data_IF_400355745290
#
_entry.id   IF_400355745290
#
_cell.length_a   1.000
_cell.length_b   1.000
_cell.length_c   1.000
_cell.angle_alpha   90.00
_cell.angle_beta   90.00
_cell.angle_gamma   90.00
#
_symmetry.space_group_name_H-M   'P 1'
#
loop_
_entity.id
_entity.type
_entity.pdbx_description
1 polymer ?
#
# COMPACT_ATOMS: atom_id res chain seq x y z
N UNK A 1 -25.73 5.29 -10.89
CA UNK A 1 -25.57 3.96 -11.09
C UNK A 1 -26.94 3.43 -11.94
N UNK A 2 -26.31 3.14 -13.58
CA UNK A 2 -27.07 2.01 -14.16
C UNK A 2 -26.73 0.86 -14.54
N UNK A 3 -27.85 -0.16 -14.13
CA UNK A 3 -26.79 -1.51 -14.49
C UNK A 3 -26.93 -1.94 -16.02
N UNK A 4 -25.78 -2.47 -16.82
CA UNK A 4 -26.07 -2.67 -17.83
C UNK A 4 -27.07 -3.93 -18.13
N UNK A 5 -27.25 -3.97 -20.01
CA UNK A 5 -28.87 -4.60 -19.89
C UNK A 5 -28.26 -6.13 -19.85
N UNK A 6 -26.89 -6.55 -20.13
CA UNK A 6 -26.58 -7.68 -20.26
C UNK A 6 -25.73 -8.20 -18.96
N UNK A 7 -25.96 -7.72 -17.72
CA UNK A 7 -25.21 -8.29 -16.80
C UNK A 7 -25.52 -7.61 -15.00
N UNK A 8 -26.29 -8.33 -14.72
CA UNK A 8 -26.52 -7.65 -12.99
C UNK A 8 -25.17 -7.58 -12.33
N UNK A 9 -23.87 -7.54 -12.86
CA UNK A 9 -22.26 -7.18 -11.64
C UNK A 9 -21.89 -5.51 -12.81
N UNK A 10 -22.27 -5.46 -13.76
CA UNK A 10 -21.70 -4.09 -14.35
C UNK A 10 -22.97 -3.14 -14.44
N UNK A 11 -22.46 -2.36 -13.88
CA UNK A 11 -22.70 -0.50 -14.10
C UNK A 11 -22.03 0.52 -14.90
N UNK A 12 -22.98 1.17 -15.72
CA UNK A 12 -22.63 2.12 -15.77
C UNK A 12 -22.73 3.53 -14.97
N UNK A 13 -21.89 4.40 -14.91
CA UNK A 13 -21.51 5.12 -13.79
C UNK A 13 -21.53 6.21 -14.84
N UNK A 14 -22.55 7.27 -14.07
CA UNK A 14 -23.13 8.82 -14.71
C UNK A 14 -22.28 9.84 -13.79
N UNK A 15 -21.25 10.77 -14.68
CA UNK A 15 -20.44 11.91 -13.89
C UNK A 15 -21.59 12.66 -13.68
N UNK A 16 -21.44 13.07 -12.37
CA UNK A 16 -22.13 13.99 -11.66
C UNK A 16 -21.12 15.27 -11.24
N UNK A 17 -21.41 16.40 -11.56
CA UNK A 17 -20.61 17.38 -11.16
C UNK A 17 -20.68 18.35 -9.95
N UNK A 18 -22.02 18.02 -9.80
CA UNK A 18 -22.63 18.76 -8.00
C UNK A 18 -23.47 17.76 -7.32
N UNK A 19 -22.78 17.33 -6.18
CA UNK A 19 -23.89 16.84 -5.35
C UNK A 19 -25.05 17.98 -4.68
N UNK A 20 -26.14 17.54 -5.15
CA UNK A 20 -27.48 18.09 -5.09
C UNK A 20 -28.01 17.97 -3.52
N UNK A 21 -27.38 18.52 -2.40
CA UNK A 21 -27.67 18.29 -1.10
C UNK A 21 -29.09 18.51 -0.73
N UNK A 22 -29.78 17.68 -0.05
CA UNK A 22 -30.81 17.80 0.54
C UNK A 22 -31.58 19.20 1.18
N UNK A 23 -30.43 19.44 1.64
CA UNK A 23 -30.54 21.01 2.08
C UNK A 23 -31.27 22.26 1.23
N UNK A 24 -31.37 22.06 0.38
CA UNK A 24 -32.06 22.98 -0.36
C UNK A 24 -33.97 22.46 -0.54
N UNK A 25 -34.33 21.44 0.52
CA UNK A 25 -36.05 21.38 0.34
C UNK A 25 -36.10 22.97 1.40
N UNK A 26 -36.94 23.40 1.28
CA UNK A 26 -37.34 24.51 1.85
C UNK A 26 -38.71 23.74 3.52
N UNK A 27 -38.44 23.55 4.74
CA UNK A 27 -39.06 23.23 5.56
C UNK A 27 -39.52 24.21 6.61
N UNK A 28 -41.20 24.39 6.04
CA UNK A 28 -41.59 25.70 6.45
C UNK A 28 -42.24 24.83 8.02
N UNK A 29 -42.62 24.10 8.20
CA UNK A 29 -42.75 23.62 9.53
C UNK A 29 -42.29 22.35 10.39
N UNK A 30 -41.86 22.56 12.00
CA UNK A 30 -42.04 21.23 12.63
C UNK A 30 -42.55 21.47 13.92
N UNK A 31 -42.62 20.42 14.60
CA UNK A 31 -42.76 19.89 16.17
C UNK A 31 -41.93 20.29 17.29
N UNK A 32 -42.36 20.60 18.52
CA UNK A 32 -41.82 20.33 19.36
C UNK A 32 -41.18 19.06 20.51
N UNK A 33 -42.24 18.15 20.18
CA UNK A 33 -41.75 16.51 20.80
C UNK A 33 -42.45 15.63 20.04
N UNK A 34 -42.25 14.62 20.52
CA UNK A 34 -43.26 13.65 19.94
C UNK A 34 -44.30 12.41 20.53
N UNK A 35 -44.73 13.47 21.55
CA UNK A 35 -45.93 12.80 22.32
C UNK A 35 -47.28 12.14 21.85
N UNK A 36 -47.58 12.87 20.63
CA UNK A 36 -48.76 12.86 19.64
C UNK A 36 -47.95 11.84 18.31
N UNK A 37 -46.79 11.02 18.66
CA UNK A 37 -46.30 10.31 17.14
C UNK A 37 -46.66 9.26 17.80
N UNK A 38 -47.41 8.17 16.66
CA UNK A 38 -47.67 6.88 17.13
C UNK A 38 -47.38 6.06 15.81
N UNK A 39 -46.37 4.93 16.28
CA UNK A 39 -46.12 4.18 15.59
C UNK A 39 -47.02 3.35 15.03
N UNK A 40 -47.82 3.47 13.83
CA UNK A 40 -48.77 2.48 13.32
C UNK A 40 -48.54 1.97 11.99
N UNK A 41 -47.35 2.22 11.56
CA UNK A 41 -46.82 1.13 10.23
C UNK A 41 -47.21 2.21 9.09
N UNK A 42 -48.53 3.37 9.05
CA UNK A 42 -48.99 4.32 8.17
C UNK A 42 -48.66 5.41 7.71
N UNK A 43 -47.26 6.02 8.37
CA UNK A 43 -46.78 6.87 8.60
C UNK A 43 -46.61 7.40 7.05
N UNK A 44 -46.47 6.64 5.88
CA UNK A 44 -46.15 6.77 5.02
C UNK A 44 -47.02 6.30 4.11
N UNK A 45 -47.21 7.10 3.12
CA UNK A 45 -49.07 6.61 2.01
C UNK A 45 -48.21 5.93 0.79
N UNK A 46 -47.00 6.08 0.47
CA UNK A 46 -46.49 5.42 -0.74
C UNK A 46 -46.22 3.89 -0.88
N UNK A 47 -46.07 3.70 -1.39
CA UNK A 47 -46.57 1.54 -1.42
C UNK A 47 -45.04 1.35 -1.73
N UNK A 48 -44.04 0.14 -1.50
CA UNK A 48 -42.98 -0.18 -1.58
C UNK A 48 -42.62 -0.23 -3.11
N UNK A 49 -43.63 -0.62 -4.21
CA UNK A 49 -43.30 -0.50 -5.58
C UNK A 49 -42.97 1.28 -6.20
N UNK A 50 -44.38 2.34 -5.68
CA UNK A 50 -44.28 3.40 -6.22
C UNK A 50 -43.32 3.79 -5.81
N UNK A 51 -42.63 3.69 -4.82
CA UNK A 51 -40.97 4.44 -4.55
C UNK A 51 -39.93 3.48 -5.20
N UNK A 52 -40.06 2.33 -5.49
CA UNK A 52 -39.32 2.30 -6.78
C UNK A 52 -38.82 2.41 -7.94
N UNK A 53 -40.23 2.42 -8.40
CA UNK A 53 -40.73 3.61 -9.83
C UNK A 53 -40.18 4.81 -9.01
N UNK A 54 -40.14 5.49 -8.31
CA UNK A 54 -39.84 6.74 -8.21
C UNK A 54 -38.07 6.66 -8.65
N UNK A 55 -37.63 5.87 -8.03
CA UNK A 55 -36.00 5.43 -8.27
C UNK A 55 -35.79 5.15 -10.16
N UNK A 56 -36.84 4.91 -10.54
CA UNK A 56 -36.49 4.66 -12.51
C UNK A 56 -36.45 5.94 -13.01
N UNK A 57 -37.91 6.36 -12.36
CA UNK A 57 -38.48 7.81 -13.42
C UNK A 57 -37.29 8.91 -12.88
N UNK A 58 -36.78 9.34 -11.48
CA UNK A 58 -36.32 10.40 -10.73
C UNK A 58 -34.97 10.43 -11.43
N UNK A 59 -34.45 11.53 -11.82
CA UNK A 59 -33.28 12.32 -11.73
C UNK A 59 -32.72 12.22 -10.64
N UNK A 60 -33.34 13.22 -9.72
CA UNK A 60 -32.46 13.49 -8.51
C UNK A 60 -32.76 12.83 -7.31
N UNK A 61 -32.10 12.76 -6.15
CA UNK A 61 -32.39 11.88 -5.08
C UNK A 61 -33.59 13.04 -4.25
N UNK A 62 -32.73 14.21 -4.43
CA UNK A 62 -33.72 15.40 -3.85
C UNK A 62 -35.42 15.42 -4.37
N UNK A 63 -35.69 15.12 -4.90
CA UNK A 63 -37.18 14.60 -6.09
C UNK A 63 -37.64 13.62 -4.86
N UNK A 64 -37.15 12.61 -5.08
CA UNK A 64 -37.44 11.54 -4.30
C UNK A 64 -37.97 11.57 -2.74
N UNK A 65 -36.99 12.28 -2.13
CA UNK A 65 -36.78 12.79 -0.86
C UNK A 65 -38.11 13.54 -0.35
N UNK A 66 -38.06 14.81 -1.46
CA UNK A 66 -39.45 15.75 -1.26
C UNK A 66 -40.81 14.99 -1.28
N UNK A 67 -40.79 13.81 -2.00
CA UNK A 67 -41.42 13.27 -2.72
C UNK A 67 -42.24 12.25 -1.43
N UNK A 68 -41.11 11.74 -0.74
CA UNK A 68 -41.39 10.88 0.58
C UNK A 68 -42.05 12.18 1.73
N UNK A 69 -41.64 12.79 1.96
CA UNK A 69 -41.95 13.66 2.91
C UNK A 69 -43.00 14.14 2.90
N UNK A 70 -43.65 15.05 1.31
CA UNK A 70 -44.88 15.29 1.02
C UNK A 70 -46.23 14.10 1.23
N UNK A 71 -45.59 12.89 0.86
CA UNK A 71 -46.62 11.84 1.60
C UNK A 71 -46.06 11.42 3.21
N UNK A 72 -45.66 11.94 4.00
CA UNK A 72 -45.66 11.48 5.30
C UNK A 72 -46.64 12.05 6.19
N UNK A 73 -47.51 11.52 6.65
CA UNK A 73 -48.12 12.07 7.66
C UNK A 73 -47.83 12.55 9.15
N UNK A 74 -46.59 12.25 9.63
CA UNK A 74 -45.95 12.38 10.70
C UNK A 74 -44.67 13.53 10.71
N UNK A 75 -44.12 13.62 9.31
CA UNK A 75 -43.21 14.58 9.24
C UNK A 75 -42.77 16.12 9.63
N UNK A 76 -44.45 16.60 9.53
CA UNK A 76 -44.11 17.70 9.86
C UNK A 76 -44.25 18.26 11.56
N UNK A 77 -45.15 16.60 12.54
CA UNK A 77 -44.77 16.66 13.35
C UNK A 77 -43.53 16.44 14.27
N UNK A 78 -42.67 16.16 13.59
CA UNK A 78 -41.56 15.65 14.23
C UNK A 78 -40.77 17.03 14.43
N UNK A 79 -39.31 16.70 15.24
CA UNK A 79 -38.60 17.55 15.74
C UNK A 79 -37.94 17.83 14.44
N UNK A 80 -37.00 19.56 14.56
CA UNK A 80 -35.72 19.79 13.75
C UNK A 80 -35.08 18.98 13.23
N UNK A 81 -34.37 18.52 14.77
CA UNK A 81 -33.71 17.39 14.28
C UNK A 81 -33.65 16.09 14.12
N UNK A 82 -35.04 15.87 14.01
CA UNK A 82 -35.90 14.40 13.96
C UNK A 82 -35.81 14.07 12.30
N UNK A 83 -36.78 15.58 11.61
CA UNK A 83 -36.54 15.58 9.95
C UNK A 83 -35.61 16.22 9.68
N UNK A 84 -34.33 16.52 10.23
CA UNK A 84 -33.25 16.37 9.59
C UNK A 84 -32.06 15.13 9.48
N UNK A 85 -32.81 14.59 10.74
CA UNK A 85 -32.02 13.20 10.75
C UNK A 85 -32.92 11.62 9.56
N UNK A 86 -34.15 12.52 9.64
CA UNK A 86 -34.74 11.61 8.96
C UNK A 86 -34.15 11.86 7.34
N UNK A 87 -34.00 13.00 6.74
CA UNK A 87 -33.69 13.81 5.44
C UNK A 87 -32.18 13.23 5.37
N UNK A 88 -31.15 12.90 6.13
CA UNK A 88 -29.86 12.49 5.98
C UNK A 88 -30.30 11.39 5.58
N UNK A 89 -31.09 9.87 6.18
CA UNK A 89 -31.44 9.19 6.00
C UNK A 89 -31.83 8.52 5.31
N UNK A 90 -32.74 9.36 4.51
CA UNK A 90 -32.95 9.30 2.78
C UNK A 90 -32.20 9.45 1.78
N UNK A 91 -31.43 10.33 1.96
CA UNK A 91 -30.51 11.25 1.03
C UNK A 91 -29.65 9.89 1.29
N UNK A 92 -29.03 9.26 1.93
CA UNK A 92 -27.87 8.08 2.29
C UNK A 92 -28.46 6.98 1.86
N UNK A 93 -30.41 6.75 1.62
CA UNK A 93 -30.23 5.42 0.94
C UNK A 93 -30.75 5.48 -0.44
N UNK A 94 -31.19 6.73 -0.59
CA UNK A 94 -31.71 6.72 -2.47
C UNK A 94 -30.57 7.84 -3.17
N UNK A 95 -29.77 8.34 -2.59
CA UNK A 95 -28.32 9.05 -3.61
C UNK A 95 -27.26 7.87 -3.24
N UNK A 96 -27.25 7.35 -4.15
CA UNK A 96 -25.66 6.17 -3.83
C UNK A 96 -25.07 6.41 -5.15
N UNK A 97 -23.77 7.27 -4.61
CA UNK A 97 -22.67 7.31 -5.62
C UNK A 97 -21.82 7.22 -5.18
N UNK A 98 -20.35 6.78 -6.11
CA UNK A 98 -19.29 6.66 -5.98
C UNK A 98 -17.91 8.14 -6.67
N UNK A 99 -17.38 8.02 -5.14
CA UNK A 99 -16.26 9.54 -5.36
C UNK A 99 -15.12 8.44 -5.47
N UNK A 100 -14.18 9.33 -7.02
CA UNK A 100 -12.74 8.75 -7.19
C UNK A 100 -12.16 9.68 -6.40
N UNK A 101 -11.30 9.42 -5.79
CA UNK A 101 -10.49 10.09 -4.73
C UNK A 101 -9.01 9.47 -5.24
N UNK A 102 -7.83 10.48 -5.36
CA UNK A 102 -6.55 9.99 -5.38
C UNK A 102 -6.12 9.42 -4.41
N UNK A 103 -5.47 7.97 -4.08
CA UNK A 103 -4.67 7.55 -3.26
C UNK A 103 -3.95 8.34 -2.61
N UNK A 104 -3.95 8.36 -1.21
CA UNK A 104 -3.31 8.80 -0.04
C UNK A 104 -3.51 8.17 0.74
N UNK A 105 -2.30 8.20 1.72
CA UNK A 105 -1.86 7.31 2.85
C UNK A 105 -3.25 7.23 3.68
N UNK A 106 -3.38 7.77 4.05
CA UNK A 106 -5.00 7.79 5.29
C UNK A 106 -5.72 7.21 4.57
N UNK A 107 -6.50 6.68 3.38
CA UNK A 107 -7.30 5.63 2.71
C UNK A 107 -7.05 4.66 2.88
N UNK A 108 -5.78 4.07 3.24
CA UNK A 108 -5.18 2.80 3.42
C UNK A 108 -5.10 2.20 4.52
N UNK A 109 -5.18 3.22 6.28
CA UNK A 109 -5.12 2.90 7.40
C UNK A 109 -6.07 1.68 7.89
N UNK A 110 -7.10 1.43 7.15
CA UNK A 110 -7.78 0.62 7.88
C UNK A 110 -7.07 -1.18 8.07
N UNK A 111 -7.08 -1.13 9.95
CA UNK A 111 -7.06 -1.60 10.51
C UNK A 111 -5.33 -2.66 10.53
N UNK A 112 -5.03 -2.50 9.37
CA UNK A 112 -3.75 -2.99 9.94
C UNK A 112 -3.06 -2.89 11.12
N UNK A 113 -2.86 -3.77 11.66
CA UNK A 113 -2.49 -4.00 13.46
C UNK A 113 -2.82 -3.32 14.39
N UNK A 114 -4.49 -2.51 14.00
CA UNK A 114 -4.93 -2.05 14.95
C UNK A 114 -4.02 -0.28 14.87
N UNK A 115 -3.46 0.15 13.77
CA UNK A 115 -2.68 1.06 13.60
C UNK A 115 -3.90 1.71 13.38
N UNK A 116 -4.01 3.32 13.73
CA UNK A 116 -4.80 4.40 13.14
C UNK A 116 -3.93 5.64 12.49
N UNK A 117 -4.47 6.22 12.15
CA UNK A 117 -3.56 7.92 10.91
C UNK A 117 -3.25 8.54 12.06
N UNK A 118 -3.72 8.76 13.49
CA UNK A 118 -3.20 9.28 14.83
C UNK A 118 -1.43 8.45 14.85
N UNK A 119 -1.59 7.23 15.02
CA UNK A 119 -0.28 6.63 15.10
C UNK A 119 0.80 6.77 14.52
N UNK A 120 0.18 6.45 13.15
CA UNK A 120 1.34 6.80 11.89
C UNK A 120 1.96 8.02 11.93
N UNK A 121 0.83 9.10 12.12
CA UNK A 121 1.13 10.48 12.14
C UNK A 121 2.19 10.74 13.68
N UNK A 122 1.99 10.15 14.50
CA UNK A 122 3.13 10.23 15.44
C UNK A 122 4.11 9.43 15.26
N UNK A 123 4.36 8.45 14.57
CA UNK A 123 5.06 7.33 14.38
C UNK A 123 6.46 8.29 13.26
N UNK A 124 5.56 8.64 12.47
CA UNK A 124 6.41 9.84 11.32
C UNK A 124 7.11 11.10 12.40
N UNK A 125 6.45 11.30 13.09
CA UNK A 125 6.97 12.63 13.54
C UNK A 125 7.70 12.46 14.88
N UNK A 126 7.97 11.26 15.41
CA UNK A 126 8.55 10.67 16.62
C UNK A 126 10.30 10.25 16.02
N UNK A 127 9.91 9.65 15.06
CA UNK A 127 10.92 8.85 13.66
C UNK A 127 11.76 10.17 13.43
N UNK A 128 11.44 11.63 13.39
CA UNK A 128 11.79 12.56 12.41
C UNK A 128 11.54 12.07 11.15
N UNK A 129 11.06 11.82 10.50
CA UNK A 129 11.00 11.16 8.98
C UNK A 129 10.88 12.63 8.40
N UNK A 130 11.87 12.88 7.49
CA UNK A 130 12.37 14.35 6.56
C UNK A 130 12.44 13.64 5.06
N UNK A 131 12.82 14.52 4.56
CA UNK A 131 12.98 14.66 2.93
C UNK A 131 14.48 14.30 2.38
N UNK A 132 15.38 14.67 3.07
CA UNK A 132 16.67 14.29 3.12
C UNK A 132 17.31 13.28 4.09
N UNK A 133 16.56 12.26 4.28
CA UNK A 133 17.32 11.64 5.52
C UNK A 133 17.06 10.25 4.88
N UNK A 134 18.18 9.09 5.42
CA UNK A 134 18.36 7.90 4.89
C UNK A 134 17.52 7.48 6.64
N UNK A 135 16.66 6.27 6.11
CA UNK A 135 15.27 5.84 6.73
C UNK A 135 15.83 3.93 6.91
N UNK A 136 15.51 3.50 8.14
CA UNK A 136 15.25 2.08 8.07
C UNK A 136 14.09 2.13 8.70
N UNK A 137 13.22 1.11 7.75
CA UNK A 137 11.57 0.42 8.18
C UNK A 137 11.90 -0.90 8.66
N UNK A 138 12.05 -1.53 9.56
CA UNK A 138 11.84 -2.99 9.41
C UNK A 138 9.81 -3.06 9.64
N UNK A 139 9.49 -3.84 8.66
CA UNK A 139 8.11 -4.37 8.69
C UNK A 139 7.95 -5.89 8.57
N UNK A 140 7.08 -6.55 9.72
CA UNK A 140 6.59 -7.89 9.48
C UNK A 140 5.21 -7.94 9.23
N UNK A 141 4.35 -6.90 8.63
CA UNK A 141 3.12 -7.35 7.87
C UNK A 141 2.20 -6.11 7.78
N UNK A 142 2.49 -5.08 8.24
CA UNK A 142 1.72 -3.53 7.72
C UNK A 142 1.53 -3.29 6.31
N UNK A 143 1.92 -4.64 5.41
CA UNK A 143 1.74 -4.72 3.99
C UNK A 143 2.10 -3.55 3.14
N UNK A 144 2.98 -3.08 3.40
CA UNK A 144 3.86 -1.46 2.93
C UNK A 144 3.21 -0.32 3.52
N UNK A 145 2.29 -0.46 4.30
CA UNK A 145 1.10 0.76 4.43
C UNK A 145 2.52 1.80 5.55
N UNK A 146 3.34 1.38 6.16
CA UNK A 146 4.29 2.38 6.70
C UNK A 146 5.77 2.85 5.40
N UNK A 147 6.21 1.53 4.93
CA UNK A 147 6.95 1.95 3.86
C UNK A 147 6.35 3.11 2.90
N UNK A 148 5.06 2.99 2.92
CA UNK A 148 4.35 3.66 1.64
C UNK A 148 4.00 5.21 3.00
N UNK A 149 3.58 5.05 4.10
CA UNK A 149 3.85 6.34 4.99
C UNK A 149 5.04 7.33 4.49
N UNK A 150 6.14 6.22 5.00
CA UNK A 150 7.31 6.97 5.18
C UNK A 150 7.99 8.06 3.75
N UNK A 151 7.42 6.87 2.85
CA UNK A 151 8.14 7.31 1.38
C UNK A 151 7.05 8.71 0.72
N UNK A 152 5.81 8.80 1.18
CA UNK A 152 4.57 9.81 1.34
C UNK A 152 5.66 10.93 1.97
N UNK A 153 6.17 10.81 3.09
CA UNK A 153 6.97 11.70 4.12
C UNK A 153 8.08 12.36 3.17
N UNK A 154 8.96 11.72 2.81
CA UNK A 154 10.14 11.37 2.60
C UNK A 154 9.76 12.75 0.86
N UNK A 155 8.51 12.55 0.33
CA UNK A 155 8.75 12.75 -0.80
C UNK A 155 9.25 12.44 -2.37
N UNK A 156 8.71 13.23 -3.47
CA UNK A 156 9.40 13.49 -4.39
C UNK A 156 10.24 14.62 -5.14
N UNK A 157 11.54 14.12 -5.83
CA UNK A 157 12.60 14.82 -6.04
C UNK A 157 13.35 15.34 -4.83
N UNK A 158 13.84 14.36 -4.02
CA UNK A 158 14.51 14.36 -2.72
C UNK A 158 15.84 13.54 -2.70
N UNK A 159 16.84 13.73 -1.94
CA UNK A 159 18.00 12.67 -1.69
C UNK A 159 18.08 11.70 -0.97
N UNK A 160 16.53 11.76 0.26
CA UNK A 160 16.07 10.88 1.21
C UNK A 160 16.14 9.49 0.65
N UNK A 161 16.22 8.40 1.71
CA UNK A 161 16.06 6.84 1.09
C UNK A 161 15.52 6.10 2.14
N UNK A 162 14.56 4.98 1.72
CA UNK A 162 14.35 3.92 2.89
C UNK A 162 14.60 2.92 2.33
N UNK A 163 15.45 2.02 3.97
CA UNK A 163 15.59 0.99 3.61
C UNK A 163 14.40 0.07 4.31
N UNK A 164 13.79 -0.70 3.70
CA UNK A 164 12.69 -1.61 4.28
C UNK A 164 12.62 -2.88 4.23
N UNK A 165 13.34 -3.48 5.34
CA UNK A 165 13.39 -4.58 5.50
C UNK A 165 12.34 -5.56 6.05
N UNK A 166 12.31 -6.41 5.54
CA UNK A 166 11.25 -7.49 5.58
C UNK A 166 11.78 -8.58 6.33
N UNK A 167 10.97 -9.50 6.81
CA UNK A 167 11.15 -10.99 6.74
C UNK A 167 11.15 -11.88 5.69
N UNK A 168 11.36 -13.26 5.37
CA UNK A 168 10.91 -14.08 4.43
C UNK A 168 11.14 -13.58 3.42
N UNK A 169 11.29 -14.49 2.16
CA UNK A 169 11.58 -14.36 1.01
C UNK A 169 10.61 -13.22 -0.03
N UNK A 170 9.70 -12.65 0.33
CA UNK A 170 8.78 -11.40 -0.62
C UNK A 170 8.96 -10.54 0.65
N UNK A 171 8.87 -9.22 0.26
CA UNK A 171 8.39 -8.14 0.05
C UNK A 171 7.38 -7.50 0.36
N UNK A 172 6.18 -7.60 1.19
CA UNK A 172 4.76 -7.19 1.22
C UNK A 172 4.97 -5.41 1.44
N UNK A 173 4.21 -4.57 -0.19
CA UNK A 173 4.51 -3.77 -0.81
C UNK A 173 2.93 -3.46 -1.27
N UNK A 174 1.81 -3.89 -0.97
CA UNK A 174 0.75 -3.67 -1.93
C UNK A 174 0.36 -2.06 -1.32
N UNK A 175 0.33 -1.74 -0.42
CA UNK A 175 0.04 -0.25 0.08
C UNK A 175 0.97 0.85 -0.65
N UNK A 176 2.44 0.53 -0.89
CA UNK A 176 3.18 1.33 -1.77
C UNK A 176 2.81 1.28 -3.43
N UNK A 177 2.50 0.08 -3.90
CA UNK A 177 1.89 -0.37 -5.24
C UNK A 177 0.59 0.36 -5.51
N UNK A 178 -0.38 0.55 -4.64
CA UNK A 178 -1.79 1.14 -4.55
C UNK A 178 -1.44 2.94 -4.80
N UNK A 179 -0.83 3.31 -4.27
CA UNK A 179 -0.25 4.91 -3.69
C UNK A 179 0.25 5.49 -5.38
N UNK A 180 1.16 4.64 -6.09
CA UNK A 180 1.37 5.06 -7.50
C UNK A 180 2.80 5.89 -7.76
N UNK A 181 3.32 5.94 -6.90
CA UNK A 181 4.35 6.73 -6.43
C UNK A 181 5.09 6.90 -7.41
N UNK A 182 6.21 7.95 -8.28
CA UNK A 182 6.72 8.18 -9.37
C UNK A 182 8.00 7.22 -9.35
N UNK A 183 8.31 6.34 -10.60
CA UNK A 183 9.51 5.74 -10.25
C UNK A 183 11.05 5.77 -9.64
N UNK A 184 10.90 7.21 -9.15
CA UNK A 184 12.47 7.89 -8.49
C UNK A 184 11.85 7.09 -6.93
N UNK A 185 10.98 7.46 -6.53
CA UNK A 185 10.28 7.22 -5.18
C UNK A 185 10.92 5.71 -4.88
N UNK A 186 10.22 4.65 -6.06
CA UNK A 186 10.37 3.66 -5.55
C UNK A 186 11.59 3.08 -5.68
N UNK A 187 12.61 3.49 -6.81
CA UNK A 187 13.77 3.50 -6.82
C UNK A 187 14.91 3.94 -5.28
N UNK A 188 14.24 4.80 -4.59
CA UNK A 188 15.17 5.07 -3.36
C UNK A 188 14.01 4.05 -2.22
N UNK A 189 13.17 3.51 -2.36
CA UNK A 189 12.84 2.21 -1.61
C UNK A 189 13.60 1.41 -1.81
N UNK A 190 14.57 1.37 -0.81
CA UNK A 190 15.56 -0.18 -1.10
C UNK A 190 14.89 -1.80 -0.19
N UNK A 191 14.10 -2.53 -0.87
CA UNK A 191 13.49 -3.53 -0.02
C UNK A 191 14.43 -5.01 -0.12
N UNK A 192 14.86 -5.11 1.11
CA UNK A 192 15.65 -5.97 1.69
C UNK A 192 15.23 -7.09 2.44
N UNK A 193 15.73 -8.34 2.43
CA UNK A 193 15.60 -9.15 3.17
C UNK A 193 16.28 -8.96 4.46
N UNK A 194 15.74 -8.84 5.61
CA UNK A 194 16.57 -8.25 6.81
C UNK A 194 17.85 -9.02 7.16
N UNK A 195 17.85 -10.66 7.13
CA UNK A 195 19.13 -11.50 7.40
C UNK A 195 19.88 -11.49 6.09
N UNK A 196 19.58 -11.56 4.89
CA UNK A 196 20.01 -11.20 4.03
C UNK A 196 21.28 -9.73 3.62
N UNK A 197 20.63 -8.85 4.00
CA UNK A 197 21.33 -7.46 4.18
C UNK A 197 22.46 -7.12 5.36
N UNK A 198 22.38 -8.02 6.56
CA UNK A 198 23.15 -8.06 7.30
C UNK A 198 24.09 -9.01 7.23
N UNK A 199 23.81 -10.07 6.91
CA UNK A 199 25.23 -11.64 6.59
C UNK A 199 25.67 -10.27 5.23
N UNK A 200 25.16 -9.96 4.64
CA UNK A 200 26.42 -9.14 3.18
C UNK A 200 26.99 -7.64 3.92
N UNK A 201 26.18 -7.40 4.70
CA UNK A 201 27.04 -5.75 5.51
C UNK A 201 28.31 -6.54 6.15
N UNK A 202 28.03 -7.51 7.51
CA UNK A 202 29.34 -8.29 7.69
C UNK A 202 30.51 -8.70 7.30
N UNK A 203 29.74 -9.48 6.11
CA UNK A 203 30.63 -10.20 5.14
C UNK A 203 31.39 -9.21 4.72
N UNK A 204 31.05 -7.56 3.89
CA UNK A 204 31.77 -6.79 3.78
C UNK A 204 32.76 -6.61 4.56
N UNK A 205 32.46 -5.99 5.92
CA UNK A 205 33.07 -5.48 6.83
C UNK A 205 34.62 -6.64 7.27
N UNK A 206 34.04 -7.51 7.27
CA UNK A 206 34.99 -8.48 7.78
C UNK A 206 35.83 -8.77 6.64
N UNK A 207 35.62 -8.68 5.25
CA UNK A 207 36.85 -9.12 3.92
C UNK A 207 37.28 -7.70 3.98
N UNK A 208 36.90 -6.50 4.70
CA UNK A 208 37.81 -4.77 4.58
C UNK A 208 38.64 -5.21 5.91
N UNK A 209 38.56 -5.73 6.85
CA UNK A 209 39.31 -6.33 7.95
C UNK A 209 40.67 -6.94 7.78
N UNK A 210 40.21 -8.52 6.64
CA UNK A 210 40.99 -9.19 6.57
C UNK A 210 42.49 -9.14 5.72
N UNK A 211 42.02 -7.90 4.71
CA UNK A 211 42.66 -7.36 3.61
C UNK A 211 44.23 -6.40 3.87
N UNK A 212 43.82 -5.40 5.40
CA UNK A 212 44.54 -4.45 5.94
C UNK A 212 44.50 -3.60 4.79
N UNK A 213 43.98 -2.99 3.60
CA UNK A 213 44.62 -2.32 2.46
C UNK A 213 44.80 -1.21 3.47
N UNK A 214 45.44 -0.15 2.32
CA UNK A 214 45.61 1.54 2.50
C UNK A 214 43.67 2.05 2.46
N UNK A 215 43.43 3.27 2.83
CA UNK A 215 41.88 3.38 2.21
C UNK A 215 41.89 4.00 0.69
N UNK A 216 43.07 4.82 0.19
CA UNK A 216 42.71 5.07 -1.14
C UNK A 216 42.33 3.84 -2.11
N UNK A 217 42.53 2.72 -1.69
CA UNK A 217 42.82 1.23 -2.53
C UNK A 217 41.71 0.45 -2.32
N UNK A 218 40.91 1.30 -1.15
CA UNK A 218 39.99 0.57 -0.77
C UNK A 218 38.70 1.25 -1.27
N UNK A 219 38.37 2.55 -1.87
CA UNK A 219 37.76 3.12 -2.37
C UNK A 219 37.57 2.39 -3.81
N UNK A 220 38.75 2.13 -4.40
CA UNK A 220 38.93 1.13 -5.81
C UNK A 220 38.20 0.16 -6.17
N UNK A 221 38.38 -0.96 -4.75
CA UNK A 221 37.79 -2.28 -4.68
C UNK A 221 36.22 -2.43 -4.78
N UNK A 222 35.32 -1.42 -4.31
CA UNK A 222 33.99 -1.57 -4.42
C UNK A 222 33.54 -2.36 -5.31
N UNK A 223 34.34 -2.53 -6.74
CA UNK A 223 33.42 -3.64 -7.47
C UNK A 223 33.59 -4.84 -7.92
N UNK A 224 34.42 -5.38 -6.66
CA UNK A 224 34.67 -6.74 -6.90
C UNK A 224 34.03 -7.38 -5.19
N UNK A 225 33.25 -8.80 -5.98
CA UNK A 225 32.64 -9.53 -5.07
C UNK A 225 33.60 -10.18 -4.24
N UNK A 226 34.29 -9.70 -2.94
CA UNK A 226 35.50 -10.09 -2.45
C UNK A 226 35.34 -11.14 -1.30
N UNK A 227 33.93 -11.34 -1.29
CA UNK A 227 33.84 -12.61 -0.75
C UNK A 227 33.77 -13.77 -1.81
N UNK A 228 33.55 -13.63 -3.46
CA UNK A 228 33.98 -14.67 -4.63
C UNK A 228 35.32 -15.39 -4.52
N UNK A 229 36.06 -14.05 -4.05
CA UNK A 229 37.51 -13.84 -4.08
C UNK A 229 38.58 -15.10 -2.49
N UNK A 230 37.80 -14.38 -1.21
CA UNK A 230 37.99 -14.89 -0.34
C UNK A 230 37.51 -16.41 -0.03
N UNK A 231 36.50 -16.84 -0.86
CA UNK A 231 35.80 -18.15 -0.92
C UNK A 231 36.82 -18.78 -1.26
N UNK A 232 37.55 -18.17 -3.04
CA UNK A 232 38.43 -19.19 -3.83
C UNK A 232 39.62 -19.40 -2.71
N UNK A 233 40.25 -17.92 -2.23
CA UNK A 233 41.25 -18.70 -1.50
C UNK A 233 41.74 -19.12 -0.42
N UNK A 234 40.43 -19.36 0.62
CA UNK A 234 40.21 -20.62 1.73
C UNK A 234 39.60 -21.62 1.58
N UNK A 235 39.02 -22.07 0.53
CA UNK A 235 38.52 -23.25 0.20
C UNK A 235 39.58 -24.16 -0.41
N UNK A 236 40.51 -24.32 -0.17
CA UNK A 236 41.41 -25.19 -0.06
C UNK A 236 41.66 -25.92 1.14
N UNK A 237 40.70 -25.91 1.97
CA UNK A 237 40.50 -26.72 3.28
C UNK A 237 39.65 -27.30 3.87
N UNK A 238 39.01 -27.92 4.21
CA UNK A 238 37.42 -28.45 4.20
C UNK A 238 36.50 -28.42 3.26
N UNK A 239 36.05 -29.56 2.79
CA UNK A 239 35.15 -30.16 2.54
C UNK A 239 33.64 -30.14 3.11
N UNK A 240 32.58 -29.46 2.87
CA UNK A 240 31.20 -29.82 3.48
C UNK A 240 30.16 -29.67 2.13
N UNK A 241 29.33 -30.66 2.26
CA UNK A 241 28.06 -30.97 1.05
C UNK A 241 27.19 -29.71 1.10
N UNK A 242 26.74 -28.75 0.10
CA UNK A 242 25.32 -27.59 -0.56
C UNK A 242 24.26 -29.16 -0.84
N UNK A 243 23.46 -28.95 -0.76
CA UNK A 243 22.20 -29.46 -1.22
C UNK A 243 21.56 -28.44 -1.97
N UNK A 244 21.55 -29.21 -2.90
CA UNK A 244 20.61 -28.38 -4.26
C UNK A 244 18.98 -28.54 -3.91
N UNK A 245 18.69 -26.91 -4.05
CA UNK A 245 17.08 -27.24 -4.20
C UNK A 245 16.96 -26.26 -5.06
N UNK A 246 17.16 -26.44 -6.60
CA UNK A 246 16.35 -25.41 -7.47
C UNK A 246 15.42 -25.19 -7.30
N UNK A 247 14.75 -24.15 -7.18
CA UNK A 247 13.63 -24.05 -7.57
C UNK A 247 13.50 -22.29 -7.99
N UNK A 248 13.14 -22.20 -9.73
CA UNK A 248 13.48 -21.20 -10.38
C UNK A 248 11.82 -20.61 -10.91
N UNK A 249 11.88 -19.03 -9.91
CA UNK A 249 11.19 -18.64 -10.02
C UNK A 249 11.35 -17.20 -10.90
N UNK A 250 10.49 -17.05 -12.03
CA UNK A 250 10.64 -16.01 -13.16
C UNK A 250 9.69 -14.42 -12.37
N UNK A 251 10.42 -13.21 -11.75
CA UNK A 251 9.57 -12.13 -11.67
C UNK A 251 9.32 -11.70 -13.40
N UNK A 252 8.01 -12.07 -13.75
CA UNK A 252 7.49 -11.35 -14.33
C UNK A 252 6.35 -10.45 -14.37
N UNK A 253 6.87 -8.81 -14.36
CA UNK A 253 6.13 -7.94 -14.56
C UNK A 253 5.17 -8.03 -15.22
N UNK A 254 3.93 -8.35 -14.90
CA UNK A 254 2.85 -8.31 -15.60
C UNK A 254 2.10 -6.50 -16.18
N UNK A 255 2.08 -6.50 -17.48
CA UNK A 255 1.62 -5.26 -17.91
C UNK A 255 0.51 -6.26 -18.62
N UNK A 256 -0.77 -5.64 -17.80
CA UNK A 256 -2.23 -6.06 -18.31
C UNK A 256 -2.69 -5.21 -19.59
N UNK A 257 -2.06 -5.85 -20.98
CA UNK A 257 -3.52 -6.02 -21.82
C UNK A 257 -3.99 -7.31 -22.26
N UNK A 258 -5.71 -7.20 -22.06
CA UNK A 258 -6.30 -8.23 -22.25
C UNK A 258 -6.28 -8.49 -24.10
N UNK A 259 -5.96 -9.39 -24.65
CA UNK A 259 -6.45 -10.07 -25.55
C UNK A 259 -6.85 -11.52 -26.31
N UNK A 260 -7.42 -12.31 -25.76
CA UNK A 260 -7.59 -14.01 -26.31
C UNK A 260 -6.53 -13.94 -27.68
N UNK A 261 -5.89 -15.36 -27.70
CA UNK A 261 -6.83 -16.98 -27.73
C UNK A 261 -5.58 -17.94 -27.83
N UNK A 262 -6.07 -19.02 -27.04
CA UNK A 262 -5.30 -20.67 -27.48
C UNK A 262 -3.96 -20.68 -28.07
N UNK A 263 -2.82 -21.28 -28.07
CA UNK A 263 -2.49 -22.08 -28.99
C UNK A 263 -1.01 -22.58 -27.71
N UNK A 264 -1.66 -24.09 -27.80
CA UNK A 264 -1.10 -25.24 -26.78
C UNK A 264 0.82 -25.11 -26.84
N UNK A 265 1.01 -25.52 -25.56
CA UNK A 265 2.08 -25.97 -24.84
C UNK A 265 3.21 -26.99 -25.99
N UNK A 266 4.02 -26.90 -26.38
CA UNK A 266 5.37 -27.94 -26.86
C UNK A 266 6.34 -27.21 -27.01
N UNK A 267 7.47 -28.09 -26.44
CA UNK A 267 9.05 -28.09 -25.46
C UNK A 267 9.27 -28.15 -27.16
N UNK A 268 10.21 -27.33 -27.54
CA UNK A 268 11.50 -27.82 -27.91
C UNK A 268 13.24 -27.75 -27.60
N UNK A 269 13.55 -28.69 -27.58
CA UNK A 269 15.20 -28.48 -27.15
C UNK A 269 15.83 -28.75 -28.20
N UNK A 270 17.21 -27.25 -28.34
CA UNK A 270 17.67 -27.34 -29.54
C UNK A 270 18.67 -26.88 -28.90
N UNK A 271 19.66 -27.83 -28.83
CA UNK A 271 20.94 -27.79 -29.10
C UNK A 271 21.63 -27.14 -29.85
N UNK A 272 22.12 -25.78 -29.81
CA UNK A 272 23.50 -25.44 -30.70
C UNK A 272 24.43 -24.60 -29.64
N UNK A 273 25.90 -25.14 -29.52
CA UNK A 273 27.02 -25.09 -28.66
C UNK A 273 27.28 -23.10 -29.27
N UNK A 274 27.98 -22.70 -28.56
CA UNK A 274 28.68 -21.09 -28.48
C UNK A 274 28.89 -20.89 -27.12
N UNK A 275 29.96 -21.05 -26.70
CA UNK A 275 30.71 -20.53 -25.43
C UNK A 275 30.50 -18.96 -25.50
N UNK A 276 29.95 -18.42 -24.79
CA UNK A 276 30.27 -16.74 -24.88
C UNK A 276 29.62 -17.14 -23.42
N UNK A 277 30.53 -17.22 -22.47
CA UNK A 277 30.25 -17.30 -20.94
C UNK A 277 30.23 -15.52 -20.58
N UNK A 278 28.90 -14.97 -21.17
CA UNK A 278 28.84 -13.73 -19.85
C UNK A 278 28.51 -14.33 -18.70
N UNK A 279 28.99 -13.67 -18.02
CA UNK A 279 28.99 -13.24 -16.25
C UNK A 279 27.86 -13.89 -16.07
N UNK A 280 27.81 -14.85 -15.54
CA UNK A 280 26.01 -14.84 -14.69
C UNK A 280 25.49 -13.34 -14.18
N UNK A 281 24.24 -12.97 -14.49
CA UNK A 281 23.85 -11.70 -14.21
C UNK A 281 23.43 -11.71 -12.68
N UNK A 282 23.65 -10.90 -11.82
CA UNK A 282 23.93 -11.20 -10.25
C UNK A 282 22.47 -10.59 -10.32
N UNK A 283 21.76 -11.60 -9.36
CA UNK A 283 20.13 -11.64 -9.50
C UNK A 283 19.51 -10.38 -8.78
N UNK A 284 18.91 -9.79 -8.93
CA UNK A 284 17.94 -8.57 -8.19
C UNK A 284 18.01 -7.96 -7.09
N UNK A 285 18.32 -9.09 -6.14
CA UNK A 285 18.38 -8.51 -4.71
C UNK A 285 19.48 -8.51 -3.71
N UNK A 286 20.54 -9.39 -4.98
CA UNK A 286 21.88 -8.86 -4.62
C UNK A 286 22.35 -7.61 -4.83
N UNK A 287 21.96 -6.57 -5.85
CA UNK A 287 21.75 -5.28 -6.01
C UNK A 287 21.14 -4.48 -5.10
N UNK A 288 20.41 -4.85 -4.65
CA UNK A 288 19.52 -4.06 -3.47
C UNK A 288 20.23 -4.63 -2.15
N UNK A 289 20.44 -5.65 -1.87
CA UNK A 289 21.92 -5.34 -0.66
C UNK A 289 23.09 -4.65 -1.06
N UNK A 290 23.85 -4.59 -1.59
CA UNK A 290 24.83 -4.09 -2.35
C UNK A 290 24.66 -2.46 -1.90
N UNK A 291 23.41 -1.85 -2.43
CA UNK A 291 22.80 -0.89 -2.33
C UNK A 291 22.47 -0.42 -1.23
N UNK A 292 21.50 -0.86 -0.55
CA UNK A 292 21.28 -0.95 1.11
C UNK A 292 22.64 -0.84 2.39
N UNK A 293 23.60 -1.46 1.75
CA UNK A 293 24.82 -1.81 2.40
C UNK A 293 25.97 -0.56 2.37
N UNK A 294 25.60 -0.05 1.26
CA UNK A 294 26.45 1.60 0.79
C UNK A 294 25.23 2.27 1.81
N UNK A 295 24.38 2.39 2.04
CA UNK A 295 23.65 3.18 2.92
C UNK A 295 23.49 3.43 4.01
N UNK A 296 23.79 1.84 4.94
CA UNK A 296 24.15 1.40 5.96
C UNK A 296 25.85 2.15 6.48
N UNK A 297 26.72 2.49 5.59
CA UNK A 297 27.70 2.33 5.84
C UNK A 297 27.87 3.68 6.52
N UNK A 298 27.06 4.61 5.69
CA UNK A 298 26.84 6.24 6.34
C UNK A 298 26.13 6.39 7.19
N UNK A 299 25.72 5.43 7.69
CA UNK A 299 24.83 5.29 9.24
C UNK A 299 23.13 6.51 9.03
N UNK A 300 22.31 6.04 9.69
CA UNK A 300 20.90 6.32 9.07
C UNK A 300 20.14 7.46 10.08
N UNK A 301 19.55 8.19 9.71
CA UNK A 301 18.92 9.40 10.49
C UNK A 301 17.48 8.86 11.89
N UNK A 302 17.02 7.51 11.01
CA UNK A 302 15.74 7.24 11.53
C UNK A 302 15.55 5.84 11.91
N UNK A 303 15.42 5.09 12.95
CA UNK A 303 14.68 3.25 12.93
C UNK A 303 13.10 3.49 13.34
N UNK A 304 12.47 2.69 12.23
CA UNK A 304 11.09 2.28 12.00
C UNK A 304 10.96 1.06 12.37
N UNK A 305 10.08 0.79 13.11
CA UNK A 305 9.88 -0.97 13.76
C UNK A 305 8.64 -1.60 13.58
N UNK A 306 7.78 -1.97 12.78
CA UNK A 306 6.39 -2.55 13.01
C UNK A 306 6.49 -4.11 12.43
N UNK A 307 6.36 -4.89 13.73
CA UNK A 307 6.09 -6.02 13.87
C UNK A 307 4.88 -6.93 14.96
N UNK A 308 4.62 -7.89 14.68
CA UNK A 308 3.96 -8.51 15.65
C UNK A 308 5.27 -9.07 16.84
N UNK A 309 6.40 -9.55 15.82
CA UNK A 309 6.87 -10.52 17.13
C UNK A 309 7.79 -8.93 18.07
N UNK A 310 8.47 -9.82 19.29
CA UNK A 310 8.81 -9.11 20.36
C UNK A 310 10.17 -8.13 19.29
N UNK A 311 10.11 -6.92 19.61
CA UNK A 311 10.83 -6.20 18.72
C UNK A 311 12.74 -6.01 19.38
N UNK A 312 12.87 -6.63 21.02
CA UNK A 312 13.96 -5.99 21.22
C UNK A 312 15.29 -6.53 20.10
N UNK A 313 15.31 -7.93 20.03
CA UNK A 313 16.10 -8.59 19.11
C UNK A 313 16.66 -7.48 18.12
N UNK A 314 15.36 -7.47 16.93
CA UNK A 314 16.01 -6.54 15.75
C UNK A 314 15.97 -5.22 16.27
N UNK A 315 15.63 -4.82 17.22
CA UNK A 315 16.42 -3.39 17.72
C UNK A 315 17.68 -3.14 17.57
N UNK A 316 18.22 -4.23 18.24
CA UNK A 316 19.93 -4.49 19.13
C UNK A 316 20.14 -4.44 18.11
N UNK A 317 20.19 -5.29 17.02
CA UNK A 317 20.90 -5.64 15.66
C UNK A 317 20.70 -4.36 14.79
N UNK A 318 19.88 -3.39 14.79
CA UNK A 318 19.41 -2.52 13.83
C UNK A 318 19.67 -0.99 14.14
N UNK A 319 20.31 -1.35 15.74
CA UNK A 319 20.26 0.36 16.82
C UNK A 319 22.09 0.37 15.87
N UNK A 320 23.00 0.02 16.10
CA UNK A 320 24.29 -0.06 15.36
C UNK A 320 24.12 0.76 14.42
N UNK A 321 23.53 0.94 13.08
CA UNK A 321 23.13 1.90 12.36
C UNK A 321 22.70 3.18 12.46
N UNK A 322 22.26 3.43 13.66
CA UNK A 322 21.60 4.68 13.51
C UNK A 322 22.88 5.92 14.11
N UNK A 323 22.78 7.04 13.80
CA UNK A 323 23.75 7.69 14.25
C UNK A 323 23.42 8.76 15.13
#
# INVERSE_FOLDING_TARGET
MKPKQDSKKMYTLEKVEQLNTISQLNIESSGKDNRNITDDGTSQSLTKEEIIKLKDESLSSADIVGKLINNSKTFSSKTEYSQEKYMKKKEKKYFEYVQFRKPNTSSFVNRLYGLRIDDISQILTYGNIQADGNFILYDSGTSGLMAASILNAIGANTEGSLIHMHPGNECQKNAVLALQFPQEQLERCINVNLYSVLRCFECQKNAVLALQFPQEQLERCINVNLYSVLRCFYQNESSYSEVKHEQKEDCETENIEETTENISTKRKLSSSGGDNENPAKKACWQYDNEKACKVLTNKVDGLVITCKEHPVNIFKELVPFLT
#
